data_IF_234671120711
#
_entry.id   IF_234671120711
#
_cell.length_a   1.000
_cell.length_b   1.000
_cell.length_c   1.000
_cell.angle_alpha   90.00
_cell.angle_beta   90.00
_cell.angle_gamma   90.00
#
_symmetry.space_group_name_H-M   'P 1'
#
loop_
_entity.id
_entity.type
_entity.pdbx_description
1 polymer ?
#
# COMPACT_ATOMS: atom_id res chain seq x y z
N UNK A 1 -30.11 -3.25 -23.40
CA UNK A 1 -29.02 -2.61 -22.27
C UNK A 1 -28.49 -1.17 -23.26
N UNK A 2 -28.60 -0.07 -21.94
CA UNK A 2 -28.92 1.34 -22.04
C UNK A 2 -27.50 1.62 -21.93
N UNK A 3 -27.00 1.67 -22.99
CA UNK A 3 -25.49 2.56 -23.06
C UNK A 3 -25.37 4.55 -23.35
N UNK A 4 -24.63 4.00 -22.18
CA UNK A 4 -24.59 6.00 -22.00
C UNK A 4 -23.51 6.45 -22.48
N UNK A 5 -23.02 7.32 -23.72
CA UNK A 5 -21.70 7.24 -23.93
C UNK A 5 -21.96 9.64 -23.52
N UNK A 6 -20.94 9.07 -23.09
CA UNK A 6 -20.12 11.13 -22.19
C UNK A 6 -18.93 11.34 -23.12
N UNK A 7 -19.34 13.01 -24.03
CA UNK A 7 -17.71 12.98 -24.73
C UNK A 7 -17.52 14.32 -23.80
N UNK A 8 -16.56 14.21 -23.39
CA UNK A 8 -16.07 15.59 -22.93
C UNK A 8 -14.32 15.94 -23.19
N UNK A 9 -15.50 17.26 -23.74
CA UNK A 9 -13.51 18.21 -24.17
C UNK A 9 -12.24 18.02 -22.97
N UNK A 10 -10.83 18.31 -23.44
CA UNK A 10 -9.99 18.29 -22.57
C UNK A 10 -10.23 19.77 -22.45
N UNK A 11 -10.65 20.15 -22.70
CA UNK A 11 -10.78 21.74 -22.22
C UNK A 11 -11.48 22.18 -21.58
N UNK A 12 -12.89 21.22 -20.92
CA UNK A 12 -13.90 21.29 -19.59
C UNK A 12 -13.19 20.81 -18.72
N UNK A 13 -12.33 20.01 -18.90
CA UNK A 13 -11.31 19.36 -17.66
C UNK A 13 -10.94 19.97 -17.10
N UNK A 14 -10.25 21.00 -17.45
CA UNK A 14 -8.64 21.48 -16.95
C UNK A 14 -9.25 22.84 -16.10
N UNK A 15 -10.97 22.83 -15.87
CA UNK A 15 -11.62 24.09 -14.96
C UNK A 15 -12.14 23.46 -13.48
N UNK A 16 -11.12 22.25 -13.10
CA UNK A 16 -11.00 22.09 -11.55
C UNK A 16 -12.13 21.08 -11.14
N UNK A 17 -12.97 20.15 -11.85
CA UNK A 17 -13.59 18.76 -11.00
C UNK A 17 -13.03 17.45 -11.21
N UNK A 18 -12.85 17.21 -9.91
CA UNK A 18 -11.93 15.62 -9.58
C UNK A 18 -12.95 14.86 -10.22
N UNK A 19 -12.28 13.79 -11.08
CA UNK A 19 -13.68 12.90 -11.78
C UNK A 19 -12.77 11.86 -11.60
N UNK A 20 -13.07 10.80 -11.12
CA UNK A 20 -12.66 9.48 -10.51
C UNK A 20 -12.88 8.13 -10.92
N UNK A 21 -11.73 7.46 -11.43
CA UNK A 21 -11.36 5.89 -12.69
C UNK A 21 -10.88 4.80 -12.58
N UNK A 22 -10.63 3.74 -12.25
CA UNK A 22 -9.68 2.75 -12.40
C UNK A 22 -9.59 1.47 -13.60
N UNK A 23 -8.66 0.71 -14.00
CA UNK A 23 -8.60 0.54 -15.28
C UNK A 23 -8.61 -0.96 -15.72
N UNK A 24 -9.03 -1.72 -16.71
CA UNK A 24 -8.93 -3.07 -17.37
C UNK A 24 -8.37 -3.39 -18.90
N UNK A 25 -7.65 -3.24 -19.31
CA UNK A 25 -7.23 -3.80 -20.68
C UNK A 25 -7.37 -4.56 -21.48
N UNK A 26 -7.87 -4.61 -22.91
CA UNK A 26 -7.50 -5.65 -23.56
C UNK A 26 -7.05 -4.77 -24.84
N UNK A 27 -6.10 -5.49 -25.61
CA UNK A 27 -5.55 -5.08 -27.02
C UNK A 27 -6.21 -6.33 -28.39
N UNK A 28 -6.49 -5.61 -28.86
CA UNK A 28 -6.38 -5.99 -30.18
C UNK A 28 -5.11 -5.08 -31.18
N UNK A 29 -4.90 -6.21 -31.98
CA UNK A 29 -3.16 -5.64 -32.68
C UNK A 29 -3.74 -5.34 -34.11
N UNK A 30 -4.80 -5.26 -34.51
CA UNK A 30 -4.98 -5.09 -35.29
C UNK A 30 -5.80 -3.44 -36.14
N UNK A 31 -6.40 -2.86 -35.08
CA UNK A 31 -7.20 -1.64 -35.32
C UNK A 31 -6.44 -0.55 -34.48
N UNK A 32 -5.35 -0.67 -33.77
CA UNK A 32 -4.90 0.78 -32.79
C UNK A 32 -6.09 1.45 -32.07
N UNK A 33 -7.14 0.30 -32.06
CA UNK A 33 -8.43 0.83 -31.04
C UNK A 33 -8.51 0.41 -30.08
N UNK A 34 -8.05 0.98 -28.76
CA UNK A 34 -8.42 0.56 -27.73
C UNK A 34 -9.79 0.86 -26.94
N UNK A 35 -10.03 -0.24 -26.71
CA UNK A 35 -12.00 -0.89 -26.12
C UNK A 35 -11.87 -0.71 -24.55
N UNK A 36 -11.87 -0.54 -23.47
CA UNK A 36 -12.44 -0.44 -22.35
C UNK A 36 -13.38 0.20 -21.76
N UNK A 37 -14.10 -0.53 -20.75
CA UNK A 37 -15.21 -0.85 -19.74
C UNK A 37 -14.55 0.20 -18.54
N UNK A 38 -15.36 1.40 -18.01
CA UNK A 38 -15.01 1.67 -17.06
C UNK A 38 -16.21 2.01 -15.49
N UNK A 39 -15.08 1.71 -14.83
CA UNK A 39 -16.50 1.89 -13.60
C UNK A 39 -15.32 3.19 -12.81
N UNK A 40 -15.88 4.05 -12.24
CA UNK A 40 -15.66 5.62 -11.90
C UNK A 40 -15.33 5.33 -10.21
N UNK A 41 -14.17 4.71 -10.07
CA UNK A 41 -13.67 5.32 -8.68
C UNK A 41 -12.44 6.22 -8.29
N UNK A 42 -11.50 6.79 -8.92
CA UNK A 42 -10.16 7.84 -8.90
C UNK A 42 -9.21 8.44 -9.71
N UNK A 43 -9.49 9.69 -10.45
CA UNK A 43 -8.30 10.49 -11.30
C UNK A 43 -7.86 11.74 -10.46
N UNK A 44 -6.53 11.64 -11.30
CA UNK A 44 -5.86 12.61 -10.46
C UNK A 44 -5.23 13.64 -11.51
N UNK A 45 -5.19 14.92 -11.59
CA UNK A 45 -4.81 15.96 -13.09
C UNK A 45 -4.14 16.40 -12.38
N UNK A 46 -3.06 16.66 -12.70
CA UNK A 46 -1.63 17.97 -12.87
C UNK A 46 -1.82 18.47 -13.97
N UNK A 47 -2.19 19.91 -14.69
CA UNK A 47 -1.83 20.78 -15.47
C UNK A 47 -0.57 21.31 -15.28
N UNK A 48 0.08 20.67 -16.30
CA UNK A 48 1.57 21.13 -16.78
C UNK A 48 1.27 22.00 -18.03
N UNK A 49 1.42 22.66 -18.32
CA UNK A 49 0.65 23.89 -19.72
C UNK A 49 0.69 23.64 -20.49
N UNK A 50 1.02 22.47 -21.28
CA UNK A 50 0.85 21.60 -22.63
C UNK A 50 0.10 20.49 -22.41
N UNK A 51 0.01 19.31 -21.65
CA UNK A 51 -0.24 17.66 -21.61
C UNK A 51 -1.05 17.35 -20.20
N UNK A 52 -2.22 16.81 -20.46
CA UNK A 52 -2.86 16.16 -19.89
C UNK A 52 -2.53 15.07 -19.21
N UNK A 53 -1.91 13.91 -17.88
CA UNK A 53 -1.36 13.28 -17.80
C UNK A 53 -2.54 12.52 -16.84
N UNK A 54 -2.98 11.33 -17.56
CA UNK A 54 -3.95 10.77 -16.83
C UNK A 54 -3.47 9.35 -16.25
N UNK A 55 -2.97 8.87 -14.79
CA UNK A 55 -2.45 7.92 -14.49
C UNK A 55 -3.42 6.63 -13.71
N UNK A 56 -3.09 5.29 -14.49
CA UNK A 56 -3.72 4.23 -14.31
C UNK A 56 -2.91 3.29 -14.37
N UNK A 57 -2.83 2.36 -13.45
CA UNK A 57 -2.03 0.90 -13.12
C UNK A 57 -0.43 1.26 -14.01
N UNK A 58 -0.12 2.42 -13.72
CA UNK A 58 1.86 2.59 -13.60
C UNK A 58 1.82 2.86 -15.30
N UNK A 59 0.67 3.10 -15.90
CA UNK A 59 0.52 3.76 -17.33
C UNK A 59 -0.07 5.03 -17.47
N UNK A 60 0.63 6.01 -17.90
CA UNK A 60 1.03 7.27 -17.85
C UNK A 60 0.24 7.74 -19.31
N UNK A 61 -0.92 8.03 -19.90
CA UNK A 61 -1.31 8.37 -20.78
C UNK A 61 -1.82 9.94 -21.10
N UNK A 62 -0.77 10.67 -22.14
CA UNK A 62 -0.98 11.48 -22.50
C UNK A 62 -1.51 11.82 -23.51
N UNK A 63 -2.52 13.00 -23.44
CA UNK A 63 -3.91 13.59 -24.05
C UNK A 63 -3.09 15.05 -24.68
N UNK A 64 -3.22 15.36 -26.00
CA UNK A 64 -3.42 16.48 -26.78
C UNK A 64 -4.08 17.72 -26.22
N UNK A 65 -4.25 19.28 -26.04
CA UNK A 65 -4.92 19.86 -26.06
C UNK A 65 -5.70 20.11 -27.64
N UNK A 66 -6.89 19.65 -27.43
CA UNK A 66 -8.27 19.38 -28.77
C UNK A 66 -8.73 17.81 -29.33
N UNK A 67 -8.02 16.92 -28.32
CA UNK A 67 -8.54 15.69 -28.26
C UNK A 67 -9.78 15.59 -27.67
N UNK A 68 -10.48 15.06 -28.38
CA UNK A 68 -12.06 14.19 -27.63
C UNK A 68 -11.57 13.15 -27.28
N UNK A 69 -11.77 12.85 -26.22
CA UNK A 69 -12.18 11.74 -24.85
C UNK A 69 -13.53 10.89 -25.00
N UNK A 70 -14.10 9.93 -26.18
CA UNK A 70 -15.26 9.45 -25.52
C UNK A 70 -15.29 8.14 -24.61
N UNK A 71 -16.00 8.44 -23.66
CA UNK A 71 -15.92 7.43 -22.71
C UNK A 71 -17.56 6.51 -22.77
N UNK A 72 -16.83 5.13 -22.80
CA UNK A 72 -18.38 4.66 -23.14
C UNK A 72 -18.31 3.68 -21.57
N UNK A 73 -18.88 4.16 -20.92
CA UNK A 73 -19.47 3.31 -20.11
C UNK A 73 -20.54 2.01 -20.34
N UNK A 74 -20.01 0.99 -20.28
CA UNK A 74 -20.85 -0.80 -20.56
C UNK A 74 -21.31 -0.72 -19.16
N UNK A 75 -22.99 -1.29 -19.38
CA UNK A 75 -23.32 -1.37 -17.85
C UNK A 75 -23.05 -3.04 -18.12
N UNK A 76 -21.84 -3.01 -16.77
CA UNK A 76 -21.77 -4.58 -16.57
C UNK A 76 -22.71 -4.98 -15.53
N UNK A 77 -23.21 -5.71 -16.35
CA UNK A 77 -24.34 -6.72 -15.81
C UNK A 77 -22.78 -6.94 -14.49
N UNK A 78 -22.67 -6.95 -13.21
CA UNK A 78 -22.33 -7.94 -11.98
C UNK A 78 -22.08 -8.93 -12.04
N UNK A 79 -21.34 -9.72 -12.77
CA UNK A 79 -20.68 -11.19 -12.06
C UNK A 79 -21.48 -11.20 -10.68
N UNK A 80 -22.20 -11.85 -9.82
CA UNK A 80 -22.18 -12.09 -8.76
C UNK A 80 -20.95 -12.42 -7.93
N UNK A 81 -20.05 -11.01 -7.41
CA UNK A 81 -19.08 -10.89 -7.30
C UNK A 81 -19.55 -11.59 -5.33
N UNK A 82 -18.57 -12.87 -5.48
CA UNK A 82 -18.59 -13.80 -3.72
C UNK A 82 -18.25 -12.05 -2.98
N UNK A 83 -19.52 -12.43 -2.57
CA UNK A 83 -20.42 -11.00 -1.57
C UNK A 83 -19.57 -11.18 -0.05
N UNK A 84 -18.42 -11.49 0.18
CA UNK A 84 -18.07 -12.08 1.45
C UNK A 84 -16.12 -12.00 0.84
N UNK A 85 -15.34 -11.26 0.27
CA UNK A 85 -13.97 -10.85 0.40
C UNK A 85 -13.62 -10.06 1.75
N UNK A 86 -13.46 -10.58 2.48
CA UNK A 86 -13.31 -9.39 3.97
C UNK A 86 -12.16 -8.68 3.61
N UNK A 87 -12.52 -7.67 3.56
CA UNK A 87 -11.43 -6.60 3.66
C UNK A 87 -10.42 -6.50 4.28
N UNK A 88 -8.79 -6.52 3.52
CA UNK A 88 -7.85 -6.82 4.45
C UNK A 88 -7.24 -5.70 5.96
N UNK A 89 -7.17 -6.29 6.67
CA UNK A 89 -7.00 -5.45 7.77
C UNK A 89 -5.87 -4.60 7.78
N UNK A 90 -5.67 -3.24 8.50
CA UNK A 90 -4.13 -2.19 8.22
C UNK A 90 -3.32 -3.01 8.58
N UNK A 91 -3.22 -4.09 9.17
CA UNK A 91 -1.74 -4.64 9.67
C UNK A 91 -1.27 -5.23 8.26
N UNK A 92 -2.54 -6.30 7.42
CA UNK A 92 -2.51 -6.84 6.99
C UNK A 92 -2.00 -5.80 5.56
N UNK A 93 -2.54 -5.06 5.38
CA UNK A 93 -2.36 -4.14 4.31
C UNK A 93 -0.79 -3.41 4.84
N UNK A 94 -0.45 -3.07 5.33
CA UNK A 94 0.93 -2.73 6.09
C UNK A 94 1.95 -4.01 5.63
N UNK A 95 1.26 -5.17 5.66
CA UNK A 95 2.28 -5.87 5.59
C UNK A 95 2.46 -6.13 4.43
N UNK A 96 1.53 -6.60 3.38
CA UNK A 96 1.70 -6.94 1.98
C UNK A 96 2.58 -5.39 1.63
N UNK A 97 2.05 -4.53 1.48
CA UNK A 97 2.63 -3.07 1.00
C UNK A 97 4.33 -2.77 1.24
N UNK A 98 4.92 -3.32 2.30
CA UNK A 98 6.28 -3.13 3.18
C UNK A 98 6.78 -4.49 2.00
N UNK A 99 6.35 -5.31 2.49
CA UNK A 99 7.00 -6.43 1.39
C UNK A 99 7.09 -6.17 -0.09
N UNK A 100 6.25 -5.50 -0.51
CA UNK A 100 6.07 -5.14 -2.10
C UNK A 100 7.30 -3.97 -2.35
N UNK A 101 7.18 -2.98 -1.15
CA UNK A 101 8.22 -2.16 -1.44
C UNK A 101 9.76 -2.39 -1.38
N UNK A 102 9.99 -3.31 -0.53
CA UNK A 102 11.64 -3.45 -0.26
C UNK A 102 11.68 -4.73 -0.89
N UNK A 103 10.89 -5.65 -1.69
CA UNK A 103 11.34 -6.41 -2.18
C UNK A 103 11.29 -7.43 -1.76
N UNK A 104 10.51 -8.09 -0.63
CA UNK A 104 10.93 -8.87 0.34
C UNK A 104 10.04 -10.49 0.41
N UNK A 105 10.67 -11.21 -0.40
CA UNK A 105 9.92 -12.56 -0.54
C UNK A 105 10.33 -13.07 0.76
N UNK A 106 9.26 -14.64 0.80
CA UNK A 106 9.42 -14.98 2.02
C UNK A 106 10.88 -16.12 2.16
N UNK A 107 11.82 -16.40 1.36
CA UNK A 107 13.13 -16.61 1.16
C UNK A 107 14.18 -15.34 1.76
N UNK A 108 13.69 -13.71 1.79
CA UNK A 108 14.99 -13.31 1.74
C UNK A 108 15.32 -13.56 3.24
N UNK A 109 16.80 -13.22 3.27
CA UNK A 109 17.85 -12.89 4.66
C UNK A 109 17.57 -12.36 4.94
N UNK A 110 17.73 -12.19 6.30
CA UNK A 110 18.11 -10.78 7.24
C UNK A 110 19.32 -10.30 7.02
N UNK A 111 20.22 -10.13 6.59
CA UNK A 111 20.95 -9.26 5.44
C UNK A 111 21.20 -9.58 4.20
N UNK A 112 20.72 -7.95 3.71
CA UNK A 112 21.29 -7.78 2.13
C UNK A 112 22.16 -6.52 2.05
N UNK A 113 23.47 -7.12 1.24
CA UNK A 113 24.37 -6.15 0.89
C UNK A 113 25.01 -5.29 1.99
N UNK A 114 25.56 -6.51 3.39
CA UNK A 114 25.80 -5.49 4.55
C UNK A 114 24.23 -4.76 5.17
N UNK A 115 23.50 -5.37 5.20
CA UNK A 115 22.47 -3.61 5.72
C UNK A 115 21.48 -5.33 6.60
N UNK A 116 20.85 -5.09 7.60
CA UNK A 116 19.84 -5.65 8.05
C UNK A 116 18.37 -4.71 7.76
N UNK A 117 17.90 -6.13 7.36
CA UNK A 117 16.21 -5.62 6.89
C UNK A 117 15.35 -5.57 7.77
N UNK A 118 15.99 -5.96 9.10
CA UNK A 118 14.73 -5.39 10.17
C UNK A 118 14.83 -3.65 10.59
N UNK A 119 16.18 -3.73 10.59
CA UNK A 119 16.58 -2.04 10.45
C UNK A 119 16.01 -1.29 9.26
N UNK A 120 16.43 -1.56 8.18
CA UNK A 120 15.58 -0.83 7.00
C UNK A 120 14.38 -0.94 6.86
N UNK A 121 13.31 -2.04 7.16
CA UNK A 121 12.23 -2.16 7.62
C UNK A 121 11.62 -1.03 8.27
N UNK A 122 12.50 -1.27 9.56
CA UNK A 122 11.72 -0.05 10.66
C UNK A 122 12.14 1.27 10.46
N UNK A 123 13.10 1.74 9.66
CA UNK A 123 13.46 2.87 9.07
C UNK A 123 12.93 3.49 8.24
N UNK A 124 12.00 2.55 7.16
CA UNK A 124 11.58 3.07 6.12
C UNK A 124 10.23 3.10 6.46
N UNK A 125 9.58 2.42 7.73
CA UNK A 125 8.21 3.08 8.22
C UNK A 125 8.28 4.25 9.21
N UNK A 126 8.85 4.43 9.66
CA UNK A 126 9.57 5.78 10.77
C UNK A 126 9.37 7.00 8.98
N UNK A 127 10.48 7.14 8.48
CA UNK A 127 10.49 7.59 7.59
C UNK A 127 9.27 7.79 6.17
N UNK A 128 8.21 7.19 5.99
CA UNK A 128 7.42 7.15 5.61
C UNK A 128 6.22 7.90 5.89
N UNK A 129 6.16 7.76 7.36
CA UNK A 129 5.27 8.31 7.99
C UNK A 129 5.25 9.86 8.28
N UNK A 130 6.67 10.48 8.99
CA UNK A 130 7.46 11.51 9.20
C UNK A 130 7.28 12.16 8.10
N UNK A 131 7.97 11.59 6.66
CA UNK A 131 7.94 12.34 5.45
C UNK A 131 6.99 12.62 4.70
N UNK A 132 6.12 13.21 4.38
CA UNK A 132 5.02 13.51 3.46
C UNK A 132 5.64 13.81 1.67
N UNK A 133 5.17 13.26 1.32
CA UNK A 133 5.42 13.54 0.04
C UNK A 133 6.37 12.57 -0.69
N UNK A 134 7.42 11.63 0.21
CA UNK A 134 8.49 10.64 -0.04
C UNK A 134 7.26 9.32 -0.58
N UNK A 135 6.59 9.33 -0.28
CA UNK A 135 5.92 8.12 -0.83
C UNK A 135 4.43 8.54 -1.95
N UNK A 136 4.27 8.05 -2.78
CA UNK A 136 2.55 8.08 -2.77
C UNK A 136 1.81 7.86 -2.08
N UNK A 137 0.59 9.08 -1.74
CA UNK A 137 -0.54 9.57 -0.86
C UNK A 137 -0.89 8.09 -0.95
N UNK A 138 -1.54 6.85 -1.65
CA UNK A 138 -1.97 5.84 -1.13
C UNK A 138 -0.91 4.75 -0.24
N UNK A 139 0.10 4.79 -0.52
CA UNK A 139 1.19 4.16 -0.03
C UNK A 139 1.51 4.80 1.66
N UNK A 140 1.25 6.67 1.73
CA UNK A 140 1.79 6.89 3.30
C UNK A 140 0.47 6.75 3.98
N UNK A 141 -0.84 6.19 3.51
CA UNK A 141 -1.98 5.73 4.65
C UNK A 141 -1.66 4.42 5.44
N UNK A 142 -0.60 3.79 4.40
CA UNK A 142 -0.91 2.42 4.66
C UNK A 142 0.26 2.51 5.82
N UNK A 143 1.23 3.00 5.69
CA UNK A 143 2.51 3.62 6.47
C UNK A 143 2.60 3.75 7.70
N UNK A 144 1.60 4.84 7.71
CA UNK A 144 1.22 5.73 8.89
C UNK A 144 0.59 5.10 10.04
N UNK A 145 -0.14 4.00 10.19
CA UNK A 145 -0.51 3.04 11.06
C UNK A 145 0.83 2.69 12.21
N UNK A 146 2.01 1.89 11.13
CA UNK A 146 3.05 1.30 11.53
C UNK A 146 3.90 1.88 12.14
N UNK A 147 4.04 3.33 12.69
CA UNK A 147 4.93 3.66 12.81
C UNK A 147 4.71 3.57 14.14
N UNK A 148 4.17 3.94 15.34
CA UNK A 148 4.12 3.70 16.40
C UNK A 148 5.08 1.90 16.78
N UNK A 149 4.19 1.48 15.93
CA UNK A 149 4.59 -0.35 16.14
C UNK A 149 6.04 -0.58 15.51
N UNK A 150 6.45 0.15 14.73
CA UNK A 150 7.84 0.20 14.35
C UNK A 150 8.97 1.26 15.16
N UNK A 151 8.21 2.41 15.95
CA UNK A 151 9.15 3.11 17.25
C UNK A 151 9.21 1.82 18.48
N UNK A 152 8.07 1.19 18.62
CA UNK A 152 7.97 0.63 19.86
C UNK A 152 9.39 -0.59 19.70
N UNK A 153 9.17 -1.32 18.89
CA UNK A 153 9.75 -2.37 18.42
C UNK A 153 11.60 -1.52 18.12
N UNK A 154 12.18 -0.68 17.98
CA UNK A 154 13.27 0.64 17.85
C UNK A 154 13.76 0.71 19.32
N UNK A 155 12.45 1.20 20.18
CA UNK A 155 13.00 1.57 21.67
C UNK A 155 13.07 0.43 22.70
N UNK A 156 12.51 -0.94 22.18
CA UNK A 156 12.87 -1.65 23.23
C UNK A 156 13.30 -2.64 23.01
N UNK A 157 13.55 -3.34 21.72
CA UNK A 157 13.98 -4.13 20.84
C UNK A 157 15.64 -4.26 20.62
N UNK A 158 15.26 -3.11 19.11
CA UNK A 158 16.49 -3.05 18.67
C UNK A 158 17.88 -2.16 19.63
N UNK A 159 17.30 -1.78 20.75
CA UNK A 159 18.10 -1.07 22.05
C UNK A 159 18.43 -1.95 22.56
N UNK A 160 18.18 -3.10 22.87
CA UNK A 160 18.19 -4.41 23.46
C UNK A 160 17.61 -3.96 25.53
N UNK A 161 16.78 -2.93 25.56
CA UNK A 161 15.54 -2.77 26.27
C UNK A 161 14.57 -3.75 27.03
N UNK A 162 14.09 -4.81 26.35
CA UNK A 162 13.01 -5.58 26.02
C UNK A 162 13.75 -7.19 26.85
N UNK A 163 12.99 -7.72 27.21
CA UNK A 163 13.31 -9.21 27.42
C UNK A 163 14.09 -10.18 26.62
N UNK A 164 15.47 -10.66 27.02
CA UNK A 164 16.47 -11.23 26.63
C UNK A 164 15.53 -12.77 25.32
N UNK A 165 14.45 -12.93 25.93
CA UNK A 165 13.72 -14.19 24.95
C UNK A 165 12.91 -13.60 23.61
N UNK A 166 12.64 -12.49 24.27
CA UNK A 166 11.54 -11.70 23.18
C UNK A 166 12.87 -11.38 21.94
N UNK A 167 13.59 -10.69 22.11
CA UNK A 167 14.63 -10.27 21.29
C UNK A 167 15.04 -11.08 20.63
N UNK A 168 15.51 -12.57 21.07
CA UNK A 168 16.43 -13.62 20.59
C UNK A 168 14.68 -14.04 19.41
N UNK A 169 13.77 -14.26 19.76
CA UNK A 169 12.67 -14.17 19.16
C UNK A 169 12.49 -13.99 17.65
N UNK A 170 12.67 -12.48 18.02
CA UNK A 170 12.45 -11.43 17.27
C UNK A 170 13.84 -11.39 15.84
N UNK A 171 14.88 -11.44 16.48
CA UNK A 171 16.48 -11.55 15.46
C UNK A 171 16.19 -12.64 15.21
N UNK A 172 15.73 -14.04 15.41
CA UNK A 172 15.43 -14.77 14.30
C UNK A 172 14.26 -15.14 13.02
N UNK A 173 13.62 -14.06 13.34
CA UNK A 173 12.26 -13.84 12.49
C UNK A 173 12.82 -13.67 10.65
N UNK A 174 12.84 -14.01 9.79
CA UNK A 174 12.80 -13.81 8.53
C UNK A 174 12.53 -12.11 8.54
N UNK A 175 13.30 -11.36 7.48
CA UNK A 175 12.16 -10.35 7.39
C UNK A 175 11.18 -9.93 6.71
N UNK A 176 10.36 -11.27 5.87
CA UNK A 176 8.90 -11.27 5.44
C UNK A 176 8.21 -11.73 7.10
N UNK A 177 8.28 -12.27 7.90
CA UNK A 177 7.93 -12.46 9.09
C UNK A 177 7.95 -10.88 9.92
N UNK A 178 9.12 -10.46 9.82
CA UNK A 178 8.83 -9.04 10.63
C UNK A 178 7.94 -8.25 10.26
N UNK A 179 8.06 -8.25 8.92
CA UNK A 179 7.05 -7.13 8.44
C UNK A 179 5.75 -7.68 9.05
N UNK A 180 5.08 -9.21 8.75
CA UNK A 180 4.08 -9.09 9.46
C UNK A 180 3.93 -9.06 11.24
N UNK A 181 4.81 -9.37 12.04
CA UNK A 181 5.07 -8.72 13.65
C UNK A 181 4.58 -7.37 13.17
N UNK A 182 5.53 -6.37 12.74
CA UNK A 182 4.52 -4.67 12.78
C UNK A 182 3.49 -5.10 12.54
N UNK A 183 2.87 -5.48 11.46
CA UNK A 183 1.49 -5.75 10.81
C UNK A 183 0.62 -6.06 12.23
N UNK A 184 0.51 -7.51 12.60
CA UNK A 184 0.33 -7.78 14.01
C UNK A 184 0.31 -7.12 15.15
N UNK A 185 1.34 -6.04 15.48
CA UNK A 185 1.15 -5.40 16.15
C UNK A 185 0.15 -3.97 15.77
N UNK A 186 0.10 -3.32 14.77
CA UNK A 186 -1.07 -2.62 14.08
C UNK A 186 -2.21 -3.15 14.53
N UNK A 187 -2.74 -4.11 14.41
CA UNK A 187 -3.75 -4.66 14.46
C UNK A 187 -4.02 -5.12 15.35
N UNK A 188 -2.83 -4.97 16.60
CA UNK A 188 -3.76 -5.20 17.65
C UNK A 188 -3.41 -3.39 18.84
N UNK A 189 -3.32 -2.78 17.85
CA UNK A 189 -3.57 -1.28 18.34
C UNK A 189 -2.54 -0.87 19.24
N UNK A 190 -1.61 -0.94 18.50
CA UNK A 190 0.19 -0.40 19.00
C UNK A 190 0.09 0.85 18.65
N UNK A 191 -0.09 2.05 19.43
CA UNK A 191 -0.64 2.97 18.50
C UNK A 191 0.69 4.38 19.71
N UNK A 192 1.14 3.54 20.85
CA UNK A 192 2.20 4.00 21.79
C UNK A 192 3.44 3.36 22.09
N UNK A 193 4.18 3.71 22.52
CA UNK A 193 5.17 3.33 23.39
C UNK A 193 5.12 2.35 24.34
N UNK A 194 4.04 2.78 24.87
CA UNK A 194 3.66 2.34 26.23
C UNK A 194 2.57 0.68 25.88
N UNK A 195 1.82 0.89 24.90
CA UNK A 195 1.17 -0.18 24.04
C UNK A 195 2.23 -1.26 23.44
N UNK A 196 3.27 -0.62 23.35
CA UNK A 196 4.58 -1.82 22.65
C UNK A 196 5.11 -2.81 23.62
N UNK A 197 5.45 -1.97 25.03
CA UNK A 197 6.09 -2.41 25.38
C UNK A 197 5.26 -3.67 26.27
N UNK A 198 3.59 -3.25 26.08
CA UNK A 198 2.61 -4.67 26.93
C UNK A 198 2.15 -5.45 25.72
N UNK A 199 2.53 -5.01 24.48
CA UNK A 199 2.49 -6.29 23.62
C UNK A 199 4.01 -7.03 23.89
N UNK A 200 5.23 -6.90 23.88
CA UNK A 200 6.22 -7.88 23.94
C UNK A 200 5.95 -7.93 25.38
N UNK A 201 5.50 -7.73 26.33
CA UNK A 201 5.13 -8.21 27.47
C UNK A 201 4.51 -9.49 27.31
N UNK A 202 2.95 -9.73 27.10
CA UNK A 202 1.79 -10.62 26.47
C UNK A 202 3.38 -11.63 25.74
N UNK A 203 3.90 -11.52 24.36
CA UNK A 203 4.65 -12.41 23.72
C UNK A 203 5.69 -13.23 24.88
N UNK A 204 6.08 -12.14 25.71
CA UNK A 204 7.28 -13.04 26.42
C UNK A 204 6.42 -14.23 27.29
N UNK A 205 5.38 -13.73 27.76
CA UNK A 205 4.18 -14.32 28.82
C UNK A 205 4.21 -15.95 27.77
N UNK A 206 3.70 -15.97 26.96
CA UNK A 206 3.65 -16.52 25.29
C UNK A 206 4.86 -17.67 25.09
N UNK A 207 5.97 -17.06 25.04
CA UNK A 207 7.38 -17.69 24.51
C UNK A 207 7.79 -18.62 25.48
N UNK A 208 7.62 -18.38 26.67
CA UNK A 208 7.84 -19.01 28.13
C UNK A 208 6.87 -19.66 28.57
N UNK A 209 5.83 -20.43 28.00
CA UNK A 209 4.84 -21.02 28.38
C UNK A 209 5.14 -21.81 27.33
N UNK A 210 5.36 -21.47 25.98
CA UNK A 210 6.05 -22.79 24.68
C UNK A 210 7.16 -23.39 25.18
N UNK A 211 7.97 -22.93 25.84
CA UNK A 211 9.05 -23.55 26.53
C UNK A 211 9.19 -24.20 27.55
N UNK A 212 7.90 -24.34 28.73
CA UNK A 212 8.06 -24.99 29.54
C UNK A 212 6.96 -26.59 29.15
#
# INVERSE_FOLDING_TARGET
MATTEITVSVEDLAKGDEIVAYTVWSFDHGTRTITGSWIVDSLYWKAADRLADVYTNGVMLMFRRGDQVTVRREATTPEPQAENAEQPTSGQQFTQEMRRFLSIGTRTRRDRNGRDLHREIAEWTVTAAMQRGTLHPGQEAVFAPAFDAASSWVKDIKNGRGSWIVIEHIDALSPWQFCKLLGDMVDAGVDTTSAGAQYFARMRTELLAQAA
#
